data_IF_807655442796
#
_entry.id   IF_807655442796
#
_cell.length_a   1.000
_cell.length_b   1.000
_cell.length_c   1.000
_cell.angle_alpha   90.00
_cell.angle_beta   90.00
_cell.angle_gamma   90.00
#
_symmetry.space_group_name_H-M   'P 1'
#
loop_
_entity.id
_entity.type
_entity.pdbx_description
1 polymer ?
#
# COMPACT_ATOMS: atom_id res chain seq x y z
N UNK A 1 -9.80 -8.73 14.97
CA UNK A 1 -8.74 -9.33 14.21
C UNK A 1 -7.95 -10.11 14.88
N UNK A 2 -6.60 -11.03 14.92
CA UNK A 2 -5.75 -11.51 15.98
C UNK A 2 -4.53 -10.83 14.51
N UNK A 3 -3.82 -9.57 15.52
CA UNK A 3 -2.17 -9.32 15.44
C UNK A 3 -0.87 -9.93 15.32
N UNK A 4 -1.36 -11.10 15.76
CA UNK A 4 0.67 -11.92 15.95
C UNK A 4 0.58 -12.69 14.73
N UNK A 5 -0.28 -12.64 14.39
CA UNK A 5 -0.17 -13.43 12.70
C UNK A 5 -0.81 -13.09 11.53
N UNK A 6 -0.19 -13.27 10.23
CA UNK A 6 -0.86 -13.23 8.94
C UNK A 6 -1.32 -14.19 8.48
N UNK A 7 -1.72 -15.56 8.92
CA UNK A 7 -2.78 -16.02 8.22
C UNK A 7 -3.90 -15.85 8.57
N UNK A 8 -4.35 -16.26 7.06
CA UNK A 8 -5.68 -15.67 6.14
C UNK A 8 -5.96 -14.58 6.72
N UNK A 9 -4.88 -13.66 6.21
CA UNK A 9 -5.53 -11.94 6.23
C UNK A 9 -5.13 -11.52 4.96
N UNK A 10 -6.65 -10.51 4.80
CA UNK A 10 -7.10 -9.86 3.89
C UNK A 10 -6.31 -8.50 3.90
N UNK A 11 -5.52 -7.70 3.71
CA UNK A 11 -4.92 -6.07 4.05
C UNK A 11 -4.93 -5.55 2.90
N UNK A 12 -4.94 -4.29 3.34
CA UNK A 12 -5.27 -3.38 1.90
C UNK A 12 -3.92 -2.38 2.05
N UNK A 13 -3.50 -1.45 1.10
CA UNK A 13 -2.71 -0.36 0.98
C UNK A 13 -3.25 0.75 1.19
N UNK A 14 -2.97 1.47 2.25
CA UNK A 14 -3.43 2.74 2.88
C UNK A 14 -2.60 3.70 2.47
N UNK A 15 -2.87 4.59 1.81
CA UNK A 15 -2.26 5.73 1.41
C UNK A 15 -2.18 6.98 2.73
N UNK A 16 -3.64 7.11 2.79
CA UNK A 16 -3.53 8.20 3.88
C UNK A 16 -3.36 9.34 3.29
N UNK A 17 -3.08 10.18 1.87
CA UNK A 17 -2.49 11.37 1.12
C UNK A 17 -3.45 12.41 0.99
N UNK A 18 -4.91 12.30 1.25
CA UNK A 18 -5.85 12.99 0.66
C UNK A 18 -6.13 13.89 2.27
N UNK A 19 -6.15 15.39 1.26
CA UNK A 19 -6.18 16.24 1.97
C UNK A 19 -7.24 17.42 1.50
N UNK A 20 -7.28 18.38 2.25
CA UNK A 20 -8.48 19.55 2.00
C UNK A 20 -7.92 20.90 2.06
N UNK A 21 -8.29 21.95 1.16
CA UNK A 21 -7.96 23.06 1.66
C UNK A 21 -9.19 23.55 2.86
N UNK A 22 -8.55 24.40 4.11
CA UNK A 22 -9.24 24.35 5.19
C UNK A 22 -9.31 23.28 6.34
N UNK A 23 -8.35 21.65 5.98
CA UNK A 23 -8.68 20.80 7.11
C UNK A 23 -7.60 20.73 7.97
N UNK A 24 -6.89 21.64 8.38
CA UNK A 24 -5.94 22.53 9.38
C UNK A 24 -5.02 21.34 8.99
N UNK A 25 -4.42 20.67 8.32
CA UNK A 25 -3.01 20.43 8.03
C UNK A 25 -2.11 22.00 7.62
N UNK A 26 -0.95 21.30 7.68
CA UNK A 26 0.01 22.35 7.46
C UNK A 26 -0.22 22.54 5.90
N UNK A 27 -0.43 21.30 5.54
CA UNK A 27 -0.31 21.82 3.51
C UNK A 27 -1.51 22.52 3.14
N UNK A 28 -2.86 22.49 3.53
CA UNK A 28 -3.57 23.26 3.21
C UNK A 28 -3.86 23.59 1.88
N UNK A 29 -4.06 22.06 1.52
CA UNK A 29 -4.67 21.94 -0.18
C UNK A 29 -5.31 20.55 -0.41
N UNK A 30 -5.71 20.53 -1.65
CA UNK A 30 -6.44 19.20 -2.39
C UNK A 30 -5.42 18.46 -2.81
N UNK A 31 -4.27 18.16 -1.95
CA UNK A 31 -3.85 16.61 -2.23
C UNK A 31 -4.34 15.37 -2.85
N UNK A 32 -3.79 14.82 -3.64
CA UNK A 32 -4.28 14.01 -4.20
C UNK A 32 -5.69 14.17 -4.85
N UNK A 33 -6.44 15.11 -4.75
CA UNK A 33 -7.92 15.04 -5.24
C UNK A 33 -7.61 15.71 -6.30
N UNK A 34 -7.00 16.92 -6.69
CA UNK A 34 -6.75 18.17 -8.22
C UNK A 34 -5.64 18.25 -7.47
N UNK A 35 -5.13 19.42 -8.85
CA UNK A 35 -4.02 19.90 -9.37
C UNK A 35 -4.55 21.22 -9.10
N UNK A 36 -4.34 22.15 -7.56
CA UNK A 36 -5.06 22.93 -7.36
C UNK A 36 -6.40 22.84 -6.62
N UNK A 37 -7.19 23.74 -6.79
CA UNK A 37 -8.17 23.55 -6.58
C UNK A 37 -9.43 22.87 -7.49
N UNK A 38 -10.63 21.70 -6.60
CA UNK A 38 -11.31 20.90 -7.38
C UNK A 38 -11.85 20.99 -8.50
N UNK A 39 -11.88 21.03 -9.76
CA UNK A 39 -12.26 21.28 -11.11
C UNK A 39 -12.81 20.15 -11.99
N UNK A 40 -13.54 19.83 -12.83
CA UNK A 40 -13.77 19.00 -13.71
C UNK A 40 -12.03 18.67 -14.01
N UNK A 41 -11.09 19.61 -14.86
CA UNK A 41 -9.88 19.67 -15.79
C UNK A 41 -9.18 19.62 -14.33
N UNK A 42 -9.10 19.84 -13.33
CA UNK A 42 -8.14 19.95 -12.26
C UNK A 42 -8.08 18.64 -11.42
N UNK A 43 -8.85 17.62 -11.82
CA UNK A 43 -9.33 16.33 -10.35
C UNK A 43 -8.57 15.50 -11.30
N UNK A 44 -8.12 14.92 -9.99
CA UNK A 44 -6.93 13.54 -10.39
C UNK A 44 -7.44 12.31 -9.90
N UNK A 45 -8.45 11.87 -9.93
CA UNK A 45 -9.37 10.94 -9.70
C UNK A 45 -10.48 10.82 -10.63
N UNK A 46 -10.54 9.24 -10.93
CA UNK A 46 -11.55 9.13 -11.81
C UNK A 46 -12.60 8.61 -11.21
N UNK A 47 -13.05 8.46 -10.13
CA UNK A 47 -13.70 7.96 -9.09
C UNK A 47 -14.21 8.77 -8.20
N UNK A 48 -15.65 9.27 -8.13
CA UNK A 48 -16.37 10.58 -6.69
C UNK A 48 -16.29 9.33 -6.13
N UNK A 49 -15.91 9.23 -4.52
CA UNK A 49 -16.01 8.64 -3.15
C UNK A 49 -17.74 8.64 -2.94
N UNK A 50 -17.94 7.40 -2.19
CA UNK A 50 -18.91 7.17 -1.54
C UNK A 50 -19.35 8.03 -0.28
N UNK A 51 -19.90 9.27 -0.25
CA UNK A 51 -19.91 10.14 0.28
C UNK A 51 -20.98 9.82 1.87
N UNK A 52 -22.13 8.92 1.23
CA UNK A 52 -22.73 8.85 2.01
C UNK A 52 -23.16 8.66 3.76
N UNK A 53 -22.37 7.62 4.36
CA UNK A 53 -21.97 7.57 5.44
C UNK A 53 -21.44 8.51 6.48
N UNK A 54 -20.95 9.50 5.82
CA UNK A 54 -20.19 10.63 6.53
C UNK A 54 -21.15 11.93 6.79
N UNK A 55 -21.17 12.36 7.71
CA UNK A 55 -21.61 14.04 8.84
C UNK A 55 -21.05 14.81 7.49
N UNK A 56 -22.21 15.47 7.27
CA UNK A 56 -21.63 16.26 6.23
C UNK A 56 -19.77 17.44 7.35
N UNK A 57 -20.32 17.76 8.23
CA UNK A 57 -19.50 18.47 9.67
C UNK A 57 -18.04 17.62 9.30
N UNK A 58 -17.89 16.21 8.58
CA UNK A 58 -16.75 15.47 8.41
C UNK A 58 -15.67 15.60 7.16
N UNK A 59 -16.74 16.13 6.55
CA UNK A 59 -16.09 16.58 4.78
C UNK A 59 -15.68 18.00 4.39
N UNK A 60 -15.44 18.29 3.51
CA UNK A 60 -14.58 19.58 3.18
C UNK A 60 -15.61 19.69 2.03
N UNK A 61 -16.51 21.05 2.04
CA UNK A 61 -17.32 21.80 0.89
C UNK A 61 -16.17 22.04 -0.02
N UNK A 62 -16.41 21.64 -1.69
CA UNK A 62 -15.87 22.13 -2.93
C UNK A 62 -16.70 23.33 -3.37
N UNK A 63 -16.32 24.83 -2.76
CA UNK A 63 -16.14 25.82 -3.65
C UNK A 63 -16.83 25.49 -4.61
N UNK A 64 -17.99 25.96 -5.74
CA UNK A 64 -18.46 26.45 -7.31
C UNK A 64 -18.10 24.67 -7.68
N UNK A 65 -18.43 23.55 -7.37
CA UNK A 65 -18.13 22.38 -7.67
C UNK A 65 -19.40 21.39 -7.33
N UNK A 66 -20.00 20.54 -8.39
CA UNK A 66 -21.27 20.17 -8.07
C UNK A 66 -20.74 18.48 -8.98
N UNK A 67 -21.71 17.43 -8.02
CA UNK A 67 -21.69 15.95 -8.70
C UNK A 67 -23.53 16.10 -8.15
N UNK A 68 -23.79 15.53 -9.79
CA UNK A 68 -25.46 14.76 -10.17
C UNK A 68 -26.08 16.42 -9.39
N UNK A 69 -25.91 17.52 -10.08
CA UNK A 69 -26.34 18.75 -9.24
C UNK A 69 -26.45 19.17 -7.61
N UNK A 70 -25.81 18.50 -7.06
CA UNK A 70 -25.82 18.63 -5.43
C UNK A 70 -24.32 18.86 -5.29
N UNK A 71 -24.19 19.94 -4.53
CA UNK A 71 -23.12 20.82 -3.89
C UNK A 71 -21.55 19.42 -3.63
N UNK A 72 -20.48 19.71 -4.36
CA UNK A 72 -19.97 18.51 -4.10
C UNK A 72 -18.95 18.58 -2.78
N UNK A 73 -18.65 17.38 -2.03
CA UNK A 73 -17.67 17.35 -0.79
C UNK A 73 -16.51 16.41 -1.05
N UNK A 74 -15.50 16.45 -0.40
CA UNK A 74 -14.41 15.55 -0.27
C UNK A 74 -13.48 15.36 1.01
N UNK A 75 -12.76 14.19 1.26
CA UNK A 75 -12.68 14.11 3.01
C UNK A 75 -11.24 14.21 2.89
N UNK A 76 -10.48 14.59 3.92
CA UNK A 76 -9.14 14.51 4.40
C UNK A 76 -9.16 13.82 5.47
N UNK A 77 -8.22 12.37 4.88
CA UNK A 77 -7.43 11.71 6.01
C UNK A 77 -6.46 12.61 7.24
N UNK A 78 -6.38 13.69 7.44
CA UNK A 78 -6.12 14.51 8.52
C UNK A 78 -7.02 14.36 9.37
N UNK A 79 -8.54 14.46 9.24
CA UNK A 79 -9.86 14.03 10.01
C UNK A 79 -10.13 12.85 10.44
N UNK A 80 -9.51 12.94 12.13
CA UNK A 80 -9.83 11.07 12.62
C UNK A 80 -10.99 10.54 12.51
N UNK A 81 -12.12 11.07 12.11
CA UNK A 81 -13.31 10.55 12.54
C UNK A 81 -13.63 10.07 11.13
N UNK A 82 -12.92 10.39 9.97
CA UNK A 82 -12.62 9.63 8.01
C UNK A 82 -11.75 8.80 8.57
N UNK A 83 -10.89 9.05 8.77
CA UNK A 83 -9.87 7.63 9.22
C UNK A 83 -10.61 6.17 9.78
N UNK A 84 -11.53 6.99 11.29
CA UNK A 84 -12.25 5.77 11.90
C UNK A 84 -13.49 5.04 10.99
N UNK A 85 -13.65 6.14 10.50
CA UNK A 85 -15.05 5.33 9.29
C UNK A 85 -14.51 4.22 8.02
N UNK A 86 -13.37 4.73 7.74
CA UNK A 86 -12.34 3.82 6.94
C UNK A 86 -12.52 2.26 7.45
N UNK A 87 -11.97 2.47 8.66
CA UNK A 87 -11.64 1.11 9.69
C UNK A 87 -13.13 0.68 9.86
N UNK A 88 -13.93 1.29 9.97
CA UNK A 88 -15.60 0.84 10.31
C UNK A 88 -15.63 0.25 9.56
N UNK A 89 -15.63 0.42 8.25
CA UNK A 89 -16.37 -0.21 6.78
C UNK A 89 -15.18 -1.41 6.15
N UNK A 90 -13.61 -1.19 6.88
CA UNK A 90 -13.10 -2.36 7.12
C UNK A 90 -13.62 -3.49 7.80
N UNK A 91 -13.82 -3.44 9.08
CA UNK A 91 -14.63 -4.29 10.00
C UNK A 91 -16.19 -4.89 9.57
N UNK A 92 -16.92 -4.36 8.77
CA UNK A 92 -18.10 -4.16 8.09
C UNK A 92 -18.04 -5.55 7.19
N UNK A 93 -16.99 -4.80 5.62
CA UNK A 93 -16.51 -5.93 4.92
C UNK A 93 -15.90 -6.73 5.28
N UNK A 94 -15.25 -7.27 6.05
CA UNK A 94 -14.05 -7.98 6.81
C UNK A 94 -13.06 -8.32 6.30
N UNK A 95 -12.66 -7.21 5.98
CA UNK A 95 -10.97 -6.67 5.71
C UNK A 95 -10.66 -6.53 7.47
N UNK A 96 -9.19 -7.07 7.22
CA UNK A 96 -8.34 -7.45 8.52
C UNK A 96 -7.35 -6.17 8.71
N UNK A 97 -7.29 -5.56 7.71
CA UNK A 97 -6.68 -4.33 7.94
C UNK A 97 -5.67 -3.63 6.84
N UNK A 98 -4.51 -3.01 7.41
CA UNK A 98 -3.89 -2.04 6.46
C UNK A 98 -2.84 -1.94 6.46
N UNK A 99 -1.39 -2.24 5.10
CA UNK A 99 -0.66 -1.61 4.77
C UNK A 99 -0.88 -0.03 4.88
N UNK A 100 -0.14 0.37 5.98
CA UNK A 100 0.32 2.08 6.15
C UNK A 100 1.37 2.30 4.92
N UNK A 101 1.03 3.24 4.16
CA UNK A 101 2.08 3.48 3.06
C UNK A 101 2.38 4.65 3.23
N UNK A 102 4.01 4.80 3.75
CA UNK A 102 4.57 5.86 3.95
C UNK A 102 6.01 6.16 3.08
N UNK A 103 5.57 6.81 1.96
CA UNK A 103 6.78 7.76 1.20
C UNK A 103 7.63 7.87 1.62
N UNK A 104 9.27 7.27 1.09
CA UNK A 104 10.07 8.08 1.71
C UNK A 104 10.61 9.23 1.22
N UNK A 105 9.88 10.17 0.15
CA UNK A 105 10.04 11.21 -0.26
C UNK A 105 9.52 12.39 0.57
N UNK A 106 8.28 11.90 1.14
CA UNK A 106 7.02 12.48 2.40
C UNK A 106 8.40 12.96 3.72
N UNK A 107 8.87 11.85 4.25
CA UNK A 107 9.56 11.66 4.96
C UNK A 107 10.68 12.65 5.39
N UNK A 108 11.55 12.74 4.11
CA UNK A 108 12.19 14.02 4.16
C UNK A 108 12.15 15.75 4.47
N UNK A 109 11.14 15.65 4.02
CA UNK A 109 10.38 16.65 3.29
C UNK A 109 9.49 17.54 4.93
N UNK A 110 8.11 16.62 4.92
CA UNK A 110 6.77 16.45 5.67
C UNK A 110 6.15 15.33 7.01
N UNK A 111 7.45 14.95 7.38
CA UNK A 111 6.81 13.71 8.00
C UNK A 111 6.00 14.08 9.26
N UNK A 112 6.20 14.91 9.84
CA UNK A 112 4.65 15.61 10.84
C UNK A 112 3.57 15.69 10.00
N UNK A 113 2.87 15.68 8.85
CA UNK A 113 1.74 15.19 8.37
C UNK A 113 1.29 13.54 8.12
N UNK A 114 2.55 12.98 7.81
CA UNK A 114 2.30 11.45 7.81
C UNK A 114 1.69 10.99 9.23
N UNK A 115 2.48 11.68 10.16
CA UNK A 115 2.25 11.05 11.33
C UNK A 115 0.96 11.53 12.29
N UNK A 116 0.71 12.82 11.53
CA UNK A 116 -1.00 12.74 12.05
C UNK A 116 -2.07 11.11 11.38
N UNK A 117 -1.85 11.51 10.30
CA UNK A 117 -2.43 10.53 9.60
C UNK A 117 -1.87 9.02 10.12
N UNK A 118 -0.94 8.65 10.87
CA UNK A 118 -0.86 7.09 11.24
C UNK A 118 -1.10 6.87 12.88
N UNK A 119 -0.91 8.23 13.34
CA UNK A 119 -2.20 8.45 14.88
C UNK A 119 -3.43 8.26 14.59
N UNK A 120 -4.08 8.54 13.91
CA UNK A 120 -5.33 8.29 12.96
C UNK A 120 -5.42 6.66 12.87
N UNK A 121 -4.94 6.41 12.12
CA UNK A 121 -4.84 4.89 11.88
C UNK A 121 -4.42 3.97 13.16
N UNK A 122 -3.45 4.54 14.24
CA UNK A 122 -3.70 3.64 14.99
C UNK A 122 -4.67 3.62 16.06
N UNK A 123 -5.35 4.72 16.55
CA UNK A 123 -6.49 4.97 17.35
C UNK A 123 -7.60 3.87 16.33
N UNK A 124 -7.82 4.47 14.88
CA UNK A 124 -8.96 4.04 14.29
C UNK A 124 -9.13 2.17 14.10
N UNK A 125 -7.53 1.74 14.21
CA UNK A 125 -7.20 0.05 14.31
C UNK A 125 -7.21 -0.56 15.78
N UNK A 126 -7.21 0.23 16.81
CA UNK A 126 -7.96 0.37 18.40
C UNK A 126 -9.25 -0.08 18.49
N UNK A 127 -10.17 1.20 17.73
CA UNK A 127 -11.42 1.24 18.48
C UNK A 127 -12.35 -0.07 17.23
N UNK A 128 -11.78 -0.27 15.69
CA UNK A 128 -12.45 -1.33 15.68
C UNK A 128 -11.97 -2.34 15.07
N UNK A 129 -10.86 -2.58 16.16
CA UNK A 129 -10.02 -4.39 16.07
C UNK A 129 -9.45 -4.66 14.90
N UNK A 130 -8.78 -3.51 13.69
CA UNK A 130 -8.53 -3.65 12.48
C UNK A 130 -7.05 -4.11 12.82
N UNK A 131 -6.16 -4.82 12.34
CA UNK A 131 -4.89 -4.70 12.39
C UNK A 131 -3.72 -3.56 11.53
N UNK A 132 -3.06 -2.75 11.80
CA UNK A 132 -1.97 -2.31 10.50
C UNK A 132 -0.68 -2.76 10.71
N UNK A 133 0.24 -2.48 9.87
CA UNK A 133 1.39 -2.33 9.70
C UNK A 133 2.51 -1.06 8.95
N UNK A 134 3.27 -0.84 8.84
CA UNK A 134 4.08 0.06 8.28
C UNK A 134 4.53 -0.58 6.86
N UNK A 135 4.03 0.26 5.39
CA UNK A 135 4.74 0.05 4.59
C UNK A 135 5.52 1.10 3.83
N UNK A 136 6.84 1.20 3.49
CA UNK A 136 7.32 2.59 3.11
C UNK A 136 7.75 2.05 1.25
N UNK A 137 7.21 3.19 0.60
CA UNK A 137 7.39 3.04 -0.67
C UNK A 137 8.22 4.33 -0.88
N UNK A 138 9.43 3.55 -1.92
CA UNK A 138 10.87 4.08 -2.13
C UNK A 138 10.80 5.25 -3.24
N UNK A 139 9.36 5.16 -3.80
CA UNK A 139 9.12 5.82 -5.08
C UNK A 139 9.68 7.25 -5.71
N UNK A 140 10.77 7.65 -5.94
CA UNK A 140 11.01 8.74 -6.50
C UNK A 140 11.93 9.79 -5.50
N UNK A 141 12.70 8.85 -4.87
CA UNK A 141 13.85 8.93 -3.57
C UNK A 141 15.21 8.86 -4.27
N UNK A 142 15.77 9.40 -4.01
CA UNK A 142 17.29 9.69 -3.96
C UNK A 142 18.21 8.17 -3.73
N UNK A 143 18.66 7.47 -4.70
CA UNK A 143 19.38 6.15 -4.20
C UNK A 143 20.17 6.06 -3.21
N UNK A 144 20.90 7.10 -3.15
CA UNK A 144 21.63 6.77 -2.00
C UNK A 144 21.83 7.14 -0.43
N UNK A 145 20.44 8.10 -0.24
CA UNK A 145 19.48 8.55 1.10
C UNK A 145 18.78 7.31 1.34
N UNK A 146 18.04 6.81 0.54
CA UNK A 146 16.77 5.94 0.51
C UNK A 146 16.80 5.78 2.32
N UNK A 147 17.95 4.29 1.73
CA UNK A 147 18.26 3.79 3.15
C UNK A 147 18.23 4.32 4.65
N UNK A 148 19.62 5.42 4.39
CA UNK A 148 19.29 6.25 5.92
C UNK A 148 17.90 6.85 6.19
N UNK A 149 17.29 6.85 5.43
CA UNK A 149 15.86 7.91 5.95
C UNK A 149 14.86 7.05 6.27
N UNK A 150 14.94 5.90 5.59
CA UNK A 150 14.06 4.76 6.21
C UNK A 150 14.43 4.31 7.71
N UNK A 151 15.65 4.12 7.37
CA UNK A 151 16.36 3.32 8.97
C UNK A 151 16.14 4.74 10.02
N UNK A 152 16.12 5.82 10.30
CA UNK A 152 15.98 6.36 10.73
C UNK A 152 14.69 6.87 10.95
N UNK A 153 13.63 7.30 10.40
CA UNK A 153 12.58 6.64 10.51
C UNK A 153 11.85 5.33 11.26
N UNK A 154 12.21 4.09 11.51
CA UNK A 154 11.84 2.92 11.30
C UNK A 154 12.50 3.66 12.78
N UNK A 155 13.60 3.71 13.36
CA UNK A 155 13.76 3.83 15.14
C UNK A 155 13.06 5.03 15.46
N UNK A 156 12.74 6.66 15.05
CA UNK A 156 11.59 7.06 15.27
C UNK A 156 10.15 6.12 15.28
N UNK A 157 9.57 5.58 14.81
CA UNK A 157 8.15 5.05 14.82
C UNK A 157 8.56 4.01 15.76
N UNK A 158 9.46 3.35 15.75
CA UNK A 158 9.83 2.47 17.27
C UNK A 158 10.21 3.14 18.69
N UNK A 159 11.03 3.86 18.49
CA UNK A 159 11.17 4.74 19.78
C UNK A 159 10.17 5.88 20.43
N UNK A 160 9.88 6.67 19.54
CA UNK A 160 9.06 7.93 19.68
C UNK A 160 7.32 7.32 19.69
N UNK A 161 6.31 7.14 18.56
CA UNK A 161 5.60 6.67 18.33
C UNK A 161 5.50 5.25 18.76
N UNK A 162 6.02 4.97 19.13
CA UNK A 162 5.52 3.51 19.62
C UNK A 162 4.76 2.32 18.71
N UNK A 163 4.99 2.56 17.55
CA UNK A 163 3.94 1.69 16.51
C UNK A 163 4.21 0.47 16.85
N UNK A 164 5.43 -0.14 16.91
CA UNK A 164 5.75 -1.33 17.08
C UNK A 164 4.79 -2.52 18.38
N UNK A 165 4.93 -1.63 19.62
CA UNK A 165 4.44 -1.49 21.01
C UNK A 165 2.39 -1.36 20.99
N UNK A 166 2.04 -0.85 19.88
CA UNK A 166 0.46 -0.56 19.96
C UNK A 166 -0.16 -2.52 20.08
N UNK A 167 -1.31 -2.41 20.47
CA UNK A 167 -1.53 -3.84 20.68
C UNK A 167 -2.28 -4.26 18.81
N UNK A 168 -2.99 -3.42 18.24
CA UNK A 168 -3.41 -4.07 16.59
C UNK A 168 -2.01 -4.08 15.49
N UNK A 169 -0.83 -3.82 16.01
CA UNK A 169 0.41 -3.82 15.13
C UNK A 169 0.72 -4.96 14.74
N UNK A 170 0.57 -5.40 13.61
CA UNK A 170 0.93 -6.75 13.09
C UNK A 170 1.95 -7.37 13.07
N UNK A 171 1.86 -8.80 13.43
CA UNK A 171 3.33 -9.33 13.66
C UNK A 171 3.37 -10.78 12.69
N UNK A 172 4.26 -10.98 12.92
CA UNK A 172 4.29 -12.92 12.62
C UNK A 172 5.66 -13.15 12.76
N UNK A 173 5.03 -14.49 13.74
CA UNK A 173 6.78 -15.31 14.14
C UNK A 173 6.87 -14.06 15.16
N UNK A 174 6.52 -13.47 15.96
CA UNK A 174 6.77 -12.78 17.18
C UNK A 174 7.40 -11.41 16.67
N UNK A 175 7.44 -11.27 15.61
CA UNK A 175 8.65 -10.07 14.58
C UNK A 175 7.62 -9.12 14.09
N UNK A 176 7.34 -7.75 14.88
CA UNK A 176 6.78 -6.69 13.76
C UNK A 176 6.91 -7.17 12.21
N UNK A 177 5.67 -6.99 11.35
CA UNK A 177 5.49 -6.96 10.40
C UNK A 177 6.68 -5.29 9.51
N UNK A 178 7.11 -5.50 8.69
CA UNK A 178 7.43 -4.23 7.93
C UNK A 178 7.22 -4.87 6.70
N UNK A 179 7.19 -3.79 5.68
CA UNK A 179 7.09 -4.08 3.88
C UNK A 179 7.56 -2.49 3.26
N UNK A 180 8.40 -3.23 2.42
CA UNK A 180 9.30 -2.01 1.32
C UNK A 180 8.88 -2.45 0.35
N UNK A 181 7.99 -1.72 -0.09
CA UNK A 181 7.63 -1.51 -1.74
C UNK A 181 8.53 -0.83 -2.38
N UNK A 182 9.01 -1.55 -4.26
CA UNK A 182 9.35 -0.88 -4.79
C UNK A 182 10.86 -1.37 -5.20
N UNK A 183 11.45 -2.04 -4.26
CA UNK A 183 12.81 -2.23 -4.83
C UNK A 183 12.71 -2.84 -5.62
N UNK A 184 13.71 -3.43 -6.69
CA UNK A 184 13.37 -4.09 -8.25
C UNK A 184 12.64 -3.96 -9.46
N UNK A 185 12.15 -3.21 -9.07
CA UNK A 185 11.43 -2.68 -10.44
C UNK A 185 11.99 -1.85 -11.24
N UNK A 186 12.37 -2.11 -12.53
CA UNK A 186 12.90 -1.67 -13.80
C UNK A 186 13.43 -0.13 -13.70
N UNK A 187 12.03 0.62 -13.46
CA UNK A 187 11.71 1.87 -13.46
C UNK A 187 12.65 2.49 -13.23
N UNK A 188 13.24 3.44 -13.43
CA UNK A 188 14.63 4.62 -12.92
C UNK A 188 13.98 5.50 -11.41
N UNK A 189 12.37 5.43 -11.21
CA UNK A 189 12.34 6.02 -10.14
C UNK A 189 12.02 5.14 -8.38
N UNK A 190 12.44 4.03 -9.09
CA UNK A 190 12.41 3.01 -7.37
C UNK A 190 13.75 2.65 -7.36
N UNK A 191 14.61 3.33 -6.41
CA UNK A 191 15.89 2.55 -5.79
C UNK A 191 15.55 1.18 -4.80
N UNK A 192 16.65 0.43 -4.42
CA UNK A 192 18.34 0.91 -4.96
C UNK A 192 17.93 -0.01 -6.78
N UNK A 193 18.93 0.71 -7.73
CA UNK A 193 19.16 -0.15 -8.94
C UNK A 193 20.03 -1.29 -8.31
N UNK A 194 20.66 -1.46 -7.49
CA UNK A 194 21.59 -2.72 -7.30
C UNK A 194 21.58 -3.56 -6.28
N UNK A 195 21.70 -4.88 -6.82
CA UNK A 195 21.07 -5.88 -5.87
C UNK A 195 21.95 -5.76 -4.40
N UNK A 196 23.35 -5.62 -4.58
CA UNK A 196 24.11 -5.16 -3.30
C UNK A 196 23.51 -4.25 -2.28
N UNK A 197 23.05 -3.31 -2.94
CA UNK A 197 22.42 -2.43 -1.50
C UNK A 197 21.06 -2.63 -1.69
N UNK A 198 20.23 -3.25 -2.40
CA UNK A 198 19.07 -3.84 -1.59
C UNK A 198 19.14 -5.03 -0.63
N UNK A 199 20.22 -5.69 -1.10
CA UNK A 199 20.74 -6.83 0.17
C UNK A 199 20.95 -6.15 1.47
N UNK A 200 21.34 -5.03 1.61
CA UNK A 200 21.95 -4.45 2.82
C UNK A 200 20.63 -4.30 3.14
N UNK A 201 19.67 -3.61 2.91
CA UNK A 201 18.31 -3.19 3.40
C UNK A 201 17.63 -4.35 3.73
N UNK A 202 17.34 -5.47 3.26
CA UNK A 202 16.84 -6.74 3.66
C UNK A 202 17.44 -7.12 4.74
N UNK A 203 19.09 -7.01 5.07
CA UNK A 203 19.95 -7.92 5.95
C UNK A 203 19.48 -6.95 7.34
N UNK A 204 19.87 -5.69 7.39
CA UNK A 204 19.36 -4.92 8.15
C UNK A 204 18.26 -4.86 9.11
N UNK A 205 17.42 -5.09 8.22
CA UNK A 205 16.07 -4.80 8.71
C UNK A 205 15.78 -6.32 9.28
N UNK A 206 16.46 -7.63 9.07
CA UNK A 206 15.96 -8.64 9.33
C UNK A 206 16.92 -9.37 10.39
N UNK A 207 18.31 -9.06 10.48
CA UNK A 207 19.24 -9.54 11.07
C UNK A 207 20.17 -8.68 11.71
N UNK A 208 20.66 -7.23 11.05
CA UNK A 208 21.72 -6.57 11.61
C UNK A 208 21.30 -5.40 12.73
N UNK A 209 20.11 -4.91 12.35
CA UNK A 209 19.81 -3.68 13.84
C UNK A 209 19.57 -4.47 14.84
N UNK A 210 19.80 -3.47 15.92
CA UNK A 210 19.42 -3.69 17.35
C UNK A 210 18.01 -4.69 17.70
N UNK A 211 18.07 -5.58 18.55
CA UNK A 211 16.63 -6.45 18.79
C UNK A 211 15.34 -5.79 18.12
N UNK A 212 15.19 -4.70 18.73
CA UNK A 212 13.89 -3.78 18.67
C UNK A 212 13.72 -3.19 17.59
N UNK A 213 14.47 -3.16 16.65
CA UNK A 213 13.59 -2.57 15.06
C UNK A 213 14.01 -3.84 14.34
N UNK A 214 14.31 -5.01 14.20
CA UNK A 214 14.13 -6.31 13.51
C UNK A 214 12.88 -6.76 13.19
N UNK A 215 12.60 -6.73 11.95
CA UNK A 215 11.55 -6.97 11.73
C UNK A 215 11.01 -8.56 11.02
N UNK A 216 10.00 -9.02 10.75
CA UNK A 216 9.46 -9.86 9.67
C UNK A 216 9.39 -8.77 8.24
N UNK A 217 10.40 -9.10 7.52
CA UNK A 217 10.48 -8.31 6.29
C UNK A 217 9.53 -8.57 5.15
N UNK A 218 8.13 -8.00 4.57
CA UNK A 218 7.80 -8.14 3.27
C UNK A 218 8.06 -7.45 2.07
N UNK A 219 8.91 -8.20 1.04
CA UNK A 219 9.19 -7.31 0.05
C UNK A 219 8.04 -7.27 -1.32
N UNK A 220 7.52 -5.61 -1.64
CA UNK A 220 6.43 -5.46 -2.26
C UNK A 220 7.70 -5.19 -3.87
N UNK A 221 7.39 -6.21 -4.18
CA UNK A 221 8.70 -6.80 -5.92
C UNK A 221 7.80 -6.31 -6.96
N UNK A 222 8.71 -6.29 -8.19
CA UNK A 222 8.08 -6.45 -9.34
C UNK A 222 6.85 -8.05 -9.65
N UNK A 223 6.04 -7.58 -10.59
CA UNK A 223 5.07 -8.83 -11.24
C UNK A 223 6.09 -9.99 -11.85
N UNK A 224 7.25 -9.57 -11.71
CA UNK A 224 8.23 -10.86 -12.40
C UNK A 224 9.63 -11.08 -11.61
N UNK A 225 9.36 -10.84 -10.68
CA UNK A 225 10.10 -10.94 -9.53
C UNK A 225 11.23 -12.50 -9.94
N UNK A 226 10.29 -13.30 -10.05
CA UNK A 226 11.02 -15.01 -10.19
C UNK A 226 11.33 -15.43 -11.45
N UNK A 227 11.44 -14.27 -12.29
CA UNK A 227 11.67 -14.67 -13.64
C UNK A 227 13.29 -13.41 -14.67
N UNK A 228 12.95 -12.20 -13.66
CA UNK A 228 13.51 -11.07 -14.09
C UNK A 228 13.57 -10.65 -15.26
N UNK A 229 12.48 -10.86 -15.29
CA UNK A 229 11.99 -9.93 -16.78
C UNK A 229 10.82 -8.97 -16.33
N UNK A 230 10.61 -8.03 -18.13
CA UNK A 230 9.56 -7.28 -17.87
C UNK A 230 9.72 -6.34 -17.11
N UNK A 231 8.81 -5.96 -15.92
CA UNK A 231 9.33 -4.94 -14.75
C UNK A 231 9.94 -5.21 -13.95
N UNK A 232 10.83 -6.18 -14.06
CA UNK A 232 11.87 -6.97 -13.15
C UNK A 232 13.03 -6.50 -13.71
N UNK A 233 14.44 -5.65 -12.61
CA UNK A 233 15.77 -5.40 -13.23
C UNK A 233 16.31 -6.92 -13.47
N UNK A 234 17.08 -6.88 -14.61
CA UNK A 234 17.71 -8.03 -15.09
C UNK A 234 18.45 -9.01 -14.27
N UNK A 235 19.64 -8.03 -14.06
CA UNK A 235 20.58 -8.44 -13.07
C UNK A 235 19.99 -9.74 -11.84
N UNK A 236 20.91 -10.67 -12.23
CA UNK A 236 20.87 -12.10 -11.59
C UNK A 236 20.86 -11.86 -9.94
N UNK A 237 21.64 -10.73 -9.62
CA UNK A 237 21.73 -10.85 -8.31
C UNK A 237 20.57 -10.50 -7.40
N UNK A 238 19.24 -10.12 -8.13
CA UNK A 238 17.85 -9.84 -7.65
C UNK A 238 17.42 -11.03 -7.27
N UNK A 239 17.81 -12.17 -7.35
CA UNK A 239 17.39 -13.45 -7.00
C UNK A 239 17.53 -13.56 -5.64
N UNK A 240 18.80 -13.68 -5.71
CA UNK A 240 19.11 -13.40 -4.08
C UNK A 240 18.70 -12.48 -2.85
N UNK A 241 18.03 -11.42 -3.51
CA UNK A 241 17.39 -10.12 -2.86
C UNK A 241 16.15 -10.52 -2.49
N UNK A 242 15.25 -11.39 -3.28
CA UNK A 242 14.03 -11.92 -3.37
C UNK A 242 13.75 -12.98 -2.06
N UNK A 243 15.08 -13.83 -2.65
CA UNK A 243 15.25 -15.18 -1.46
C UNK A 243 15.08 -14.67 -0.14
N UNK A 244 16.09 -13.53 0.40
CA UNK A 244 16.15 -12.99 1.65
C UNK A 244 15.22 -12.66 2.75
N UNK A 245 13.77 -12.54 1.38
CA UNK A 245 13.01 -11.81 2.01
C UNK A 245 11.79 -12.84 2.59
N UNK A 246 11.27 -12.46 3.33
CA UNK A 246 10.63 -13.52 5.02
C UNK A 246 9.04 -13.63 4.06
N UNK A 247 8.38 -12.69 2.82
CA UNK A 247 6.86 -13.07 2.52
C UNK A 247 7.50 -11.60 1.14
N UNK A 248 7.13 -12.05 0.21
CA UNK A 248 7.01 -11.72 -1.12
C UNK A 248 5.68 -11.09 -1.49
N UNK A 249 5.36 -10.16 -2.14
CA UNK A 249 3.75 -9.66 -2.53
C UNK A 249 4.43 -9.06 -3.83
N UNK A 250 4.13 -9.70 -5.05
CA UNK A 250 4.46 -8.87 -6.53
C UNK A 250 3.25 -8.09 -6.79
N UNK A 251 3.37 -7.01 -7.45
CA UNK A 251 2.87 -6.04 -7.78
C UNK A 251 1.86 -5.80 -9.01
N UNK A 252 0.86 -6.29 -9.09
CA UNK A 252 0.22 -7.35 -10.09
C UNK A 252 -1.25 -6.18 -10.68
N UNK A 253 -0.94 -4.55 -10.21
CA UNK A 253 -1.99 -3.75 -10.87
C UNK A 253 -1.79 -3.16 -12.04
N UNK A 254 -2.88 -3.67 -13.19
CA UNK A 254 -2.69 -3.39 -14.66
C UNK A 254 -1.79 -4.46 -15.31
N UNK A 255 -1.69 -5.71 -14.55
CA UNK A 255 -1.04 -6.96 -15.45
C UNK A 255 -2.31 -7.69 -16.31
N UNK A 256 -3.40 -7.56 -16.15
CA UNK A 256 -4.40 -8.10 -16.57
C UNK A 256 -5.57 -7.10 -16.41
N UNK A 257 -6.75 -7.55 -17.42
CA UNK A 257 -7.66 -6.41 -17.87
C UNK A 257 -8.84 -7.48 -17.39
N UNK A 258 -9.06 -8.59 -17.72
CA UNK A 258 -10.43 -9.36 -17.89
C UNK A 258 -10.32 -10.41 -16.95
N UNK A 259 -11.76 -11.10 -17.46
CA UNK A 259 -11.27 -12.70 -16.70
C UNK A 259 -10.49 -13.65 -17.08
N UNK A 260 -10.19 -13.67 -18.40
CA UNK A 260 -9.41 -14.68 -19.01
C UNK A 260 -8.05 -14.15 -18.41
N UNK A 261 -7.21 -12.94 -19.02
CA UNK A 261 -6.58 -12.82 -18.32
C UNK A 261 -6.26 -12.78 -16.59
N UNK A 262 -6.85 -12.94 -16.01
CA UNK A 262 -7.08 -12.95 -14.75
C UNK A 262 -6.85 -15.11 -14.34
N UNK A 263 -7.23 -15.73 -14.84
CA UNK A 263 -7.11 -16.80 -15.25
C UNK A 263 -6.24 -17.26 -15.36
N UNK A 264 -5.43 -16.59 -16.67
CA UNK A 264 -4.42 -16.94 -17.08
C UNK A 264 -3.19 -16.28 -16.01
N UNK A 265 -3.44 -15.79 -15.66
CA UNK A 265 -1.99 -15.03 -14.53
C UNK A 265 -2.05 -15.79 -13.48
N UNK A 266 -3.42 -16.54 -12.79
CA UNK A 266 -3.12 -17.64 -12.07
C UNK A 266 -2.41 -18.78 -11.74
N UNK A 267 -2.30 -19.13 -13.75
CA UNK A 267 -1.58 -20.08 -13.56
C UNK A 267 -0.44 -19.68 -14.28
N UNK A 268 -0.10 -19.08 -15.20
CA UNK A 268 1.24 -18.04 -15.22
C UNK A 268 2.28 -17.91 -14.19
N UNK A 269 1.95 -17.08 -13.27
CA UNK A 269 2.52 -16.57 -12.29
C UNK A 269 1.62 -16.98 -10.63
N UNK A 270 1.14 -16.61 -10.17
CA UNK A 270 0.54 -16.95 -8.97
C UNK A 270 0.73 -18.42 -7.92
N UNK A 271 0.46 -19.31 -9.56
CA UNK A 271 0.81 -20.96 -8.97
C UNK A 271 2.57 -21.00 -8.96
N UNK A 272 3.27 -20.72 -10.05
CA UNK A 272 4.81 -21.23 -10.05
C UNK A 272 5.52 -20.21 -8.61
N UNK A 273 5.01 -18.57 -8.20
CA UNK A 273 5.50 -17.82 -7.79
C UNK A 273 5.65 -18.78 -6.31
N UNK A 274 4.37 -19.29 -5.74
CA UNK A 274 3.50 -20.34 -4.45
C UNK A 274 4.44 -21.05 -4.78
N UNK A 275 5.11 -22.31 -5.64
CA UNK A 275 5.69 -22.96 -5.68
C UNK A 275 7.68 -22.28 -5.31
N UNK A 276 7.81 -21.40 -5.71
CA UNK A 276 9.19 -20.69 -5.30
C UNK A 276 9.19 -20.27 -4.41
N UNK A 277 8.50 -19.51 -3.64
CA UNK A 277 8.23 -19.54 -2.17
C UNK A 277 8.38 -20.17 -1.40
N UNK A 278 7.59 -21.39 -1.52
CA UNK A 278 7.84 -22.93 -0.83
C UNK A 278 9.13 -23.31 -0.73
N UNK A 279 9.44 -23.54 -1.76
CA UNK A 279 11.48 -23.45 -1.95
C UNK A 279 11.96 -22.90 -1.16
N UNK A 280 12.09 -21.39 -1.04
CA UNK A 280 12.40 -20.69 -0.48
C UNK A 280 11.94 -20.51 0.86
N UNK A 281 11.33 -21.21 1.71
CA UNK A 281 10.74 -20.99 3.22
C UNK A 281 9.40 -19.92 3.16
N UNK A 282 9.63 -19.04 2.38
CA UNK A 282 8.44 -17.75 1.98
C UNK A 282 7.40 -17.80 2.49
N UNK A 283 6.89 -16.87 2.90
CA UNK A 283 5.25 -16.64 2.35
C UNK A 283 5.19 -15.56 1.54
N UNK A 284 3.86 -15.85 0.59
CA UNK A 284 3.38 -15.48 -0.83
C UNK A 284 2.05 -14.60 -0.30
N UNK A 285 2.25 -13.28 -0.62
CA UNK A 285 0.90 -12.35 -0.32
C UNK A 285 0.63 -11.77 -1.83
N UNK A 286 0.06 -12.53 -2.96
CA UNK A 286 -0.75 -12.16 -4.46
C UNK A 286 -1.37 -10.23 -3.96
N UNK A 287 -1.02 -9.48 -4.71
CA UNK A 287 -2.08 -8.29 -4.87
C UNK A 287 -3.36 -8.65 -5.71
N UNK A 288 -4.33 -7.96 -5.53
CA UNK A 288 -5.57 -7.83 -5.88
C UNK A 288 -5.94 -6.63 -6.31
N UNK A 289 -7.26 -6.05 -7.39
CA UNK A 289 -7.22 -4.79 -7.27
C UNK A 289 -8.92 -5.04 -8.20
N UNK A 290 -9.89 -3.84 -7.43
CA UNK A 290 -10.98 -3.89 -8.45
C UNK A 290 -11.01 -3.64 -9.97
N UNK A 291 -10.16 -2.74 -10.18
CA UNK A 291 -10.42 -2.37 -11.58
C UNK A 291 -9.65 -1.06 -11.91
N UNK A 292 -9.43 -0.13 -12.19
CA UNK A 292 -8.12 0.54 -13.24
C UNK A 292 -8.75 1.47 -13.84
N UNK A 293 -8.52 2.49 -13.28
CA UNK A 293 -8.75 4.08 -14.36
C UNK A 293 -7.85 5.17 -13.81
N UNK A 294 -7.35 5.89 -14.62
CA UNK A 294 -6.61 7.15 -14.24
C UNK A 294 -6.30 8.27 -15.73
N UNK A 295 -7.70 8.66 -16.17
CA UNK A 295 -7.92 9.26 -17.02
C UNK A 295 -7.21 10.85 -17.11
N UNK A 296 -8.38 11.51 -15.82
CA UNK A 296 -7.63 12.63 -14.69
C UNK A 296 -6.71 12.83 -14.49
N UNK A 297 -5.54 11.49 -14.57
CA UNK A 297 -4.31 11.33 -14.22
C UNK A 297 -3.15 11.85 -14.91
N UNK A 298 -3.34 10.74 -16.42
CA UNK A 298 -2.83 11.02 -17.33
C UNK A 298 -3.63 11.35 -18.73
N UNK A 299 -3.40 12.56 -19.40
CA UNK A 299 -4.51 12.60 -20.55
C UNK A 299 -4.72 12.01 -21.66
N UNK A 300 -3.84 11.02 -21.83
CA UNK A 300 -4.33 10.47 -22.91
C UNK A 300 -4.65 8.74 -22.61
N UNK A 301 -4.96 8.70 -21.66
CA UNK A 301 -5.59 7.74 -20.73
C UNK A 301 -6.78 7.50 -20.89
N UNK A 302 -7.29 6.16 -21.44
CA UNK A 302 -9.23 5.84 -21.49
C UNK A 302 -9.69 6.01 -20.10
N UNK A 303 -10.70 6.29 -19.74
CA UNK A 303 -11.69 6.01 -18.24
C UNK A 303 -11.57 4.74 -18.51
N UNK A 304 -12.06 4.01 -16.91
CA UNK A 304 -12.58 2.64 -17.03
C UNK A 304 -11.23 1.53 -17.39
N UNK A 305 -9.88 1.87 -17.70
CA UNK A 305 -9.20 0.46 -18.32
C UNK A 305 -9.29 -0.30 -18.12
N UNK A 306 -10.28 -0.86 -16.99
CA UNK A 306 -9.72 -1.98 -16.66
C UNK A 306 -11.23 -2.11 -15.30
N UNK A 307 -12.61 -2.67 -16.27
CA UNK A 307 -13.66 -2.39 -15.76
C UNK A 307 -13.70 -3.24 -14.32
N UNK A 308 -14.72 -2.93 -13.43
CA UNK A 308 -15.39 -3.64 -12.51
C UNK A 308 -15.72 -4.48 -12.50
N UNK A 309 -16.76 -4.63 -13.57
CA UNK A 309 -17.92 -5.61 -13.77
C UNK A 309 -18.79 -6.26 -12.47
N UNK A 310 -18.82 -4.69 -11.96
CA UNK A 310 -19.57 -5.48 -10.79
C UNK A 310 -19.07 -5.71 -9.49
N UNK A 311 -17.70 -5.80 -9.09
CA UNK A 311 -16.65 -6.23 -8.40
C UNK A 311 -16.62 -8.38 -8.65
N UNK A 312 -16.65 -8.60 -10.02
CA UNK A 312 -16.60 -9.89 -10.76
C UNK A 312 -14.97 -9.82 -10.63
N UNK A 313 -15.08 -8.85 -11.29
CA UNK A 313 -13.42 -8.89 -11.51
C UNK A 313 -12.26 -8.76 -10.25
N UNK A 314 -12.39 -8.62 -9.33
CA UNK A 314 -11.73 -8.55 -8.04
C UNK A 314 -12.23 -9.92 -7.32
N UNK A 315 -12.85 -10.31 -7.45
CA UNK A 315 -13.82 -11.34 -6.65
C UNK A 315 -12.73 -12.73 -7.28
N UNK A 316 -13.01 -12.54 -8.92
CA UNK A 316 -12.44 -13.85 -9.79
C UNK A 316 -10.61 -13.75 -9.10
N UNK A 317 -9.98 -12.49 -9.29
CA UNK A 317 -8.69 -12.44 -8.73
C UNK A 317 -8.28 -13.47 -7.44
N UNK A 318 -9.18 -12.86 -6.06
CA UNK A 318 -9.32 -13.67 -4.46
C UNK A 318 -9.57 -14.86 -4.69
N UNK A 319 -10.95 -15.87 -5.49
CA UNK A 319 -10.97 -17.20 -5.97
C UNK A 319 -9.92 -17.44 -6.69
N UNK A 320 -9.08 -17.27 -7.38
CA UNK A 320 -8.06 -17.52 -8.31
C UNK A 320 -6.76 -17.95 -7.39
N UNK A 321 -6.22 -16.68 -6.25
CA UNK A 321 -5.36 -16.39 -5.65
C UNK A 321 -5.16 -17.81 -4.80
N UNK A 322 -6.73 -18.34 -3.96
CA UNK A 322 -7.30 -19.16 -3.30
C UNK A 322 -6.84 -20.39 -3.65
N UNK A 323 -7.35 -20.90 -4.96
CA UNK A 323 -7.40 -22.08 -6.12
C UNK A 323 -5.88 -22.31 -6.00
N UNK A 324 -4.64 -21.41 -5.77
CA UNK A 324 -3.32 -21.66 -5.95
C UNK A 324 -3.14 -21.71 -4.84
N UNK A 325 -3.62 -21.96 -3.80
CA UNK A 325 -3.29 -22.09 -2.45
C UNK A 325 -2.67 -20.50 -1.52
N UNK A 326 -3.13 -19.42 -2.25
CA UNK A 326 -2.60 -18.44 -1.21
C UNK A 326 -3.37 -18.73 0.00
N UNK A 327 -2.65 -17.86 1.34
CA UNK A 327 -3.69 -17.94 2.09
C UNK A 327 -3.55 -16.60 2.59
N UNK A 328 -3.22 -15.57 1.93
CA UNK A 328 -3.24 -13.82 2.29
C UNK A 328 -3.70 -12.92 1.33
N UNK A 329 -4.10 -12.14 1.18
CA UNK A 329 -4.20 -11.22 -0.27
C UNK A 329 -3.82 -9.65 0.45
N UNK A 330 -3.20 -8.89 -0.38
CA UNK A 330 -3.23 -7.61 -0.35
C UNK A 330 -4.12 -6.87 -1.93
#
# INVERSE_FOLDING_TARGET
>A
VDPATLDVKGLRGYQGGFNCAGDGSPRNDWRSWARGAPAPETLTIDMYPDLKEFDPAQLCAVPGFTIGGRPAYLFSAWNPKVVSRHFQWMKQYGLDGVLVQRFVTNIAFKRSSGDVVLKNVMAAAKEHGRAFAIEYDVTGFDPQKFFEVMREDWKYLVDELKVTSHPNYLRHRGKPLLSVWGMGLEDVRHPPREPGAAKSVVQWFRTEAPPQYRVTYMGGVPSRWRTLSADAQKDAGWAEVYAMMDIVQPWTVGRYRDQAGVDKWKDDYIAPDLAKTRENKQLYMPVVFPGFSWANLKKDAKPNQIPRNGGRFFWRQAINAKQAGASMLK
#
